data_IF_386349455402
#
_entry.id   IF_386349455402
#
_cell.length_a   1.000
_cell.length_b   1.000
_cell.length_c   1.000
_cell.angle_alpha   90.00
_cell.angle_beta   90.00
_cell.angle_gamma   90.00
#
_symmetry.space_group_name_H-M   'P 1'
#
loop_
_entity.id
_entity.type
_entity.pdbx_description
1 polymer ?
#
# COMPACT_ATOMS: atom_id res chain seq x y z
N UNK A 1 -21.80 -62.17 13.25
CA UNK A 1 -21.43 -61.13 13.23
C UNK A 1 -22.30 -60.08 12.53
N UNK A 2 -22.51 -59.25 13.55
CA UNK A 2 -23.85 -58.82 13.43
C UNK A 2 -24.11 -57.25 12.31
N UNK A 3 -24.68 -57.69 10.97
CA UNK A 3 -24.66 -56.64 10.51
C UNK A 3 -25.56 -55.44 10.46
N UNK A 4 -25.68 -54.78 11.90
CA UNK A 4 -26.32 -53.60 12.25
C UNK A 4 -25.51 -53.00 13.10
N UNK A 5 -24.17 -53.60 13.28
CA UNK A 5 -22.97 -53.22 14.22
C UNK A 5 -21.51 -52.54 13.14
N UNK A 6 -21.63 -53.24 12.06
CA UNK A 6 -21.21 -52.87 10.61
C UNK A 6 -22.09 -51.87 10.14
N UNK A 7 -23.17 -51.95 10.16
CA UNK A 7 -23.52 -50.27 9.02
C UNK A 7 -23.35 -48.66 10.44
N UNK A 8 -23.31 -49.10 11.65
CA UNK A 8 -23.09 -48.25 12.47
C UNK A 8 -21.92 -47.57 12.84
N UNK A 9 -20.97 -48.90 12.64
CA UNK A 9 -19.68 -48.05 12.37
C UNK A 9 -18.86 -47.16 11.15
N UNK A 10 -19.45 -47.46 10.03
CA UNK A 10 -19.47 -47.27 8.56
C UNK A 10 -19.75 -45.56 8.72
N UNK A 11 -21.16 -45.33 9.48
CA UNK A 11 -21.80 -44.09 9.20
C UNK A 11 -20.68 -43.37 10.45
N UNK A 12 -20.52 -43.46 11.73
CA UNK A 12 -19.71 -42.79 12.44
C UNK A 12 -18.57 -42.79 11.88
N UNK A 13 -17.86 -43.53 10.98
CA UNK A 13 -16.67 -42.64 10.33
C UNK A 13 -16.95 -42.22 9.16
N UNK A 14 -17.97 -42.24 8.63
CA UNK A 14 -18.32 -40.91 7.56
C UNK A 14 -18.82 -39.93 8.13
N UNK A 15 -19.35 -39.74 9.45
CA UNK A 15 -19.43 -38.70 10.20
C UNK A 15 -18.24 -37.76 10.40
N UNK A 16 -17.42 -38.52 10.90
CA UNK A 16 -15.76 -38.30 11.42
C UNK A 16 -15.03 -37.64 10.05
N UNK A 17 -14.84 -38.12 9.15
CA UNK A 17 -14.36 -38.12 7.77
C UNK A 17 -15.68 -36.51 7.26
N UNK A 18 -16.19 -36.39 7.43
CA UNK A 18 -17.07 -34.87 6.87
C UNK A 18 -16.75 -33.89 8.00
N UNK A 19 -16.52 -33.98 9.12
CA UNK A 19 -16.34 -33.36 9.91
C UNK A 19 -15.02 -32.73 10.02
N UNK A 20 -14.03 -33.36 9.59
CA UNK A 20 -12.71 -33.23 9.12
C UNK A 20 -12.13 -32.37 7.76
N UNK A 21 -13.04 -32.85 6.80
CA UNK A 21 -13.27 -31.98 5.64
C UNK A 21 -13.91 -30.80 5.87
N UNK A 22 -14.80 -30.47 5.94
CA UNK A 22 -15.13 -29.47 6.80
C UNK A 22 -14.33 -28.25 7.39
N UNK A 23 -13.72 -28.59 8.47
CA UNK A 23 -12.84 -28.24 9.46
C UNK A 23 -11.93 -27.84 8.16
N UNK A 24 -11.27 -28.49 7.68
CA UNK A 24 -10.50 -28.06 6.58
C UNK A 24 -10.72 -27.05 5.26
N UNK A 25 -12.03 -27.46 5.02
CA UNK A 25 -12.12 -26.23 4.19
C UNK A 25 -12.62 -24.45 4.75
N UNK A 26 -13.17 -24.88 6.19
CA UNK A 26 -13.48 -23.68 6.91
C UNK A 26 -12.33 -22.94 7.03
N UNK A 27 -11.31 -23.67 7.06
CA UNK A 27 -9.60 -23.33 7.59
C UNK A 27 -8.91 -22.72 6.36
N UNK A 28 -9.42 -23.16 5.31
CA UNK A 28 -9.26 -22.52 3.60
C UNK A 28 -9.51 -21.32 3.54
N UNK A 29 -10.91 -21.56 3.37
CA UNK A 29 -11.44 -20.27 3.36
C UNK A 29 -11.34 -18.91 4.09
N UNK A 30 -10.51 -18.95 5.67
CA UNK A 30 -10.63 -18.10 6.73
C UNK A 30 -9.33 -17.58 6.12
N UNK A 31 -8.23 -18.45 5.77
CA UNK A 31 -6.86 -18.13 5.49
C UNK A 31 -7.17 -17.02 3.98
N UNK A 32 -7.81 -17.50 3.17
CA UNK A 32 -8.32 -16.94 1.68
C UNK A 32 -8.37 -15.27 2.34
N UNK A 33 -9.23 -15.09 2.93
CA UNK A 33 -9.61 -14.31 3.49
C UNK A 33 -8.72 -13.19 4.46
N UNK A 34 -8.26 -13.70 4.76
CA UNK A 34 -7.15 -12.90 5.78
C UNK A 34 -5.85 -12.61 4.64
N UNK A 35 -5.78 -13.34 3.70
CA UNK A 35 -4.59 -12.71 2.61
C UNK A 35 -5.23 -11.71 1.95
N UNK A 36 -6.60 -11.50 1.78
CA UNK A 36 -7.40 -10.91 0.54
C UNK A 36 -7.35 -9.26 1.30
N UNK A 37 -7.52 -9.52 2.63
CA UNK A 37 -7.62 -8.19 3.34
C UNK A 37 -6.97 -7.58 3.63
N UNK A 38 -5.18 -7.94 4.54
CA UNK A 38 -4.18 -7.19 3.90
C UNK A 38 -3.73 -7.09 2.68
N UNK A 39 -4.30 -7.56 1.68
CA UNK A 39 -3.64 -7.08 0.66
C UNK A 39 -4.11 -5.84 0.18
N UNK A 40 -5.31 -5.46 0.67
CA UNK A 40 -6.47 -4.94 0.28
C UNK A 40 -6.08 -3.67 1.43
N UNK A 41 -6.14 -4.06 2.32
CA UNK A 41 -5.68 -2.87 3.39
C UNK A 41 -3.97 -2.58 2.98
N UNK A 42 -3.41 -2.85 2.76
CA UNK A 42 -2.00 -2.31 1.93
C UNK A 42 -1.93 -1.81 0.45
N UNK A 43 -2.86 -2.04 -0.49
CA UNK A 43 -3.30 -1.12 -1.38
C UNK A 43 -4.15 0.14 -0.85
N UNK A 44 -4.94 0.42 0.05
CA UNK A 44 -5.61 1.40 0.45
C UNK A 44 -4.64 2.03 1.37
N UNK A 45 -3.73 1.96 2.08
CA UNK A 45 -2.25 2.70 2.43
C UNK A 45 -1.69 2.93 1.78
N UNK A 46 -0.95 2.36 0.77
CA UNK A 46 0.02 3.15 -0.97
C UNK A 46 -1.02 4.18 -1.33
N UNK A 47 -2.64 4.02 -1.95
CA UNK A 47 -3.24 4.64 -2.07
C UNK A 47 -3.01 6.18 -2.19
N UNK A 48 -3.14 5.98 -0.61
CA UNK A 48 -3.00 7.08 0.69
C UNK A 48 -2.19 7.98 0.64
N UNK A 49 -0.83 7.47 1.02
CA UNK A 49 0.37 7.88 0.13
C UNK A 49 0.56 8.68 -0.94
N UNK A 50 0.11 7.92 -1.86
CA UNK A 50 0.04 8.75 -3.43
C UNK A 50 -0.87 9.61 -3.50
N UNK A 51 -1.80 9.62 -2.45
CA UNK A 51 -3.00 10.67 -2.66
C UNK A 51 -2.13 11.91 -2.30
N UNK A 52 -1.48 11.90 -1.40
CA UNK A 52 -1.15 12.71 -0.28
C UNK A 52 0.33 13.62 -0.81
N UNK A 53 1.36 13.01 -1.97
CA UNK A 53 2.01 13.29 -2.72
C UNK A 53 1.59 13.61 -4.07
N UNK A 54 0.11 13.82 -4.36
CA UNK A 54 -0.49 13.95 -5.67
C UNK A 54 -0.35 16.05 -5.32
N UNK A 55 0.09 16.56 -3.97
CA UNK A 55 0.10 17.58 -3.83
C UNK A 55 1.40 18.22 -4.08
N UNK A 56 1.86 17.36 -4.85
CA UNK A 56 3.32 18.50 -5.35
C UNK A 56 3.16 19.90 -6.24
N UNK A 57 4.54 20.51 -5.64
CA UNK A 57 4.68 21.58 -6.68
C UNK A 57 4.29 21.85 -7.88
N UNK A 58 3.45 22.35 -8.53
CA UNK A 58 3.01 22.03 -9.91
C UNK A 58 4.42 22.85 -10.73
N UNK A 59 4.36 24.02 -10.39
CA UNK A 59 5.70 25.11 -10.58
C UNK A 59 7.28 24.71 -11.26
N UNK A 60 7.43 23.86 -9.69
CA UNK A 60 9.03 23.00 -9.53
C UNK A 60 9.00 21.63 -10.68
N UNK A 61 7.63 21.01 -10.38
CA UNK A 61 7.78 19.98 -11.85
C UNK A 61 7.63 20.28 -13.34
N UNK A 62 6.86 21.46 -13.82
CA UNK A 62 6.87 22.18 -14.68
C UNK A 62 8.14 22.70 -15.52
N UNK A 63 8.47 23.32 -14.64
CA UNK A 63 9.84 23.96 -15.07
C UNK A 63 10.72 23.54 -14.72
N UNK A 64 11.27 22.70 -13.52
CA UNK A 64 12.64 22.47 -13.80
C UNK A 64 12.55 20.45 -13.44
N UNK A 65 11.52 19.85 -13.51
CA UNK A 65 11.40 18.60 -13.56
C UNK A 65 11.58 17.81 -12.55
N UNK A 66 11.16 18.48 -11.31
CA UNK A 66 11.71 18.30 -9.36
C UNK A 66 10.39 18.43 -9.16
N UNK A 67 10.63 16.89 -8.48
CA UNK A 67 9.13 16.62 -7.83
C UNK A 67 9.77 17.03 -5.87
N UNK A 68 8.71 18.10 -5.58
CA UNK A 68 8.80 18.38 -4.58
C UNK A 68 7.33 18.16 -3.65
N UNK A 69 7.47 18.02 -2.57
CA UNK A 69 5.89 18.12 -1.55
C UNK A 69 5.58 19.23 -1.50
N UNK A 70 4.83 20.37 -1.28
CA UNK A 70 4.80 21.16 -0.90
C UNK A 70 4.20 21.05 0.95
N UNK A 71 5.45 21.00 2.02
CA UNK A 71 5.00 20.48 2.85
C UNK A 71 3.98 21.42 3.50
N UNK A 72 2.98 21.72 4.22
CA UNK A 72 2.39 22.10 4.91
C UNK A 72 1.88 21.17 6.30
N UNK A 73 1.85 21.85 7.29
CA UNK A 73 1.40 20.94 8.62
C UNK A 73 0.19 20.61 8.77
N UNK A 74 -0.05 20.42 7.88
CA UNK A 74 -1.90 19.49 7.36
C UNK A 74 -1.37 18.18 6.94
N UNK A 75 -0.09 18.00 6.36
CA UNK A 75 -0.01 16.77 5.67
C UNK A 75 -0.22 15.25 6.33
N UNK A 76 0.18 15.39 7.58
CA UNK A 76 -0.28 13.85 8.15
C UNK A 76 -1.81 14.04 8.20
N UNK A 77 -2.45 15.08 8.56
CA UNK A 77 -4.02 14.87 8.73
C UNK A 77 -4.59 14.59 7.56
N UNK A 78 -4.08 14.75 6.22
CA UNK A 78 -4.18 14.97 4.86
C UNK A 78 -4.32 13.22 4.77
N UNK A 79 -3.27 12.32 5.08
CA UNK A 79 -2.80 11.31 5.17
C UNK A 79 -3.74 10.71 5.99
N UNK A 80 -4.27 10.76 6.83
CA UNK A 80 -4.75 10.44 7.65
C UNK A 80 -6.13 10.40 7.40
N UNK A 81 -6.47 11.50 6.83
CA UNK A 81 -8.11 11.40 6.18
C UNK A 81 -8.46 10.27 5.14
N UNK A 82 -7.20 10.39 3.72
CA UNK A 82 -7.12 9.72 2.73
C UNK A 82 -7.32 8.05 2.95
N UNK A 83 -6.43 8.02 4.44
CA UNK A 83 -5.92 6.37 4.85
C UNK A 83 -7.58 5.95 5.33
N UNK A 84 -8.65 6.94 6.10
CA UNK A 84 -9.82 6.38 6.43
C UNK A 84 -10.19 6.36 5.67
N UNK A 85 -10.78 6.78 4.49
CA UNK A 85 -11.80 6.86 3.36
C UNK A 85 -11.40 5.60 2.55
N UNK A 86 -9.84 4.76 2.65
CA UNK A 86 -9.78 4.21 1.46
C UNK A 86 -9.68 2.81 2.50
N UNK A 87 -9.24 3.01 3.85
CA UNK A 87 -9.31 1.45 4.31
C UNK A 87 -10.98 1.40 5.10
N UNK A 88 -11.70 2.60 5.30
CA UNK A 88 -13.28 2.20 5.16
C UNK A 88 -14.35 1.28 4.06
N UNK A 89 -13.68 1.31 3.25
CA UNK A 89 -13.94 1.16 1.74
C UNK A 89 -13.53 -1.07 2.04
N UNK A 90 -12.38 -0.79 2.60
CA UNK A 90 -12.04 -2.57 2.53
C UNK A 90 -12.93 -3.25 4.00
N UNK A 91 -13.42 -2.57 4.67
CA UNK A 91 -14.48 -3.39 5.50
C UNK A 91 -14.85 -2.82 6.60
N UNK A 92 -15.97 -2.71 7.48
CA UNK A 92 -16.56 -2.75 8.96
C UNK A 92 -15.64 -2.37 9.77
N UNK A 93 -15.05 -4.04 9.63
CA UNK A 93 -13.97 -4.46 11.03
C UNK A 93 -12.57 -4.20 11.19
N UNK A 94 -12.32 -3.02 9.79
CA UNK A 94 -10.74 -2.52 9.95
C UNK A 94 -10.70 -1.20 10.55
N UNK A 95 -10.07 -0.48 11.40
CA UNK A 95 -9.65 0.61 11.86
C UNK A 95 -8.54 1.13 11.61
N UNK A 96 -7.97 2.61 11.29
CA UNK A 96 -6.98 3.46 11.44
C UNK A 96 -6.64 3.24 12.85
N UNK A 97 -5.46 3.51 13.38
CA UNK A 97 -4.60 3.56 14.42
C UNK A 97 -4.19 4.65 14.68
N UNK A 98 -3.99 5.14 13.32
CA UNK A 98 -3.00 5.95 13.49
C UNK A 98 -1.58 6.61 12.47
N UNK A 99 -1.49 7.55 11.78
CA UNK A 99 -0.19 8.08 10.54
C UNK A 99 0.81 8.69 11.91
N UNK A 100 1.81 8.30 11.29
CA UNK A 100 3.26 8.69 12.02
C UNK A 100 4.22 8.88 10.77
N UNK A 101 5.03 9.97 10.87
CA UNK A 101 5.51 10.82 9.68
C UNK A 101 7.17 10.79 10.45
N UNK A 102 8.04 10.15 10.45
CA UNK A 102 9.13 9.70 11.26
C UNK A 102 10.24 10.68 10.74
N UNK A 103 10.25 11.39 9.37
CA UNK A 103 11.14 11.97 8.95
C UNK A 103 10.76 13.00 8.17
N UNK A 104 11.17 14.45 8.15
CA UNK A 104 11.07 15.11 7.30
C UNK A 104 12.37 15.76 6.36
N UNK A 105 12.88 15.82 5.88
CA UNK A 105 14.04 16.71 5.08
C UNK A 105 13.67 17.69 4.15
N UNK A 106 13.58 19.13 4.58
CA UNK A 106 13.34 20.04 3.89
C UNK A 106 14.54 20.19 2.44
N UNK A 107 14.30 21.17 1.62
CA UNK A 107 15.47 21.10 0.72
C UNK A 107 15.92 22.10 0.80
N UNK A 108 16.11 22.91 1.62
CA UNK A 108 16.89 24.24 2.52
C UNK A 108 18.05 23.29 3.76
N UNK A 109 17.25 22.15 3.96
CA UNK A 109 18.31 21.51 4.97
C UNK A 109 19.67 21.42 4.43
N UNK A 110 21.10 21.01 5.25
CA UNK A 110 22.18 21.56 5.29
C UNK A 110 22.66 22.10 4.10
N UNK A 111 22.01 23.52 4.16
CA UNK A 111 22.54 24.44 3.22
C UNK A 111 22.03 24.15 1.68
N UNK A 112 21.17 23.77 1.39
CA UNK A 112 20.43 23.13 -0.02
C UNK A 112 21.22 22.14 -0.05
N UNK A 113 21.77 21.06 0.35
CA UNK A 113 22.72 20.09 -0.53
C UNK A 113 21.71 18.99 -1.33
N UNK A 114 20.57 19.05 -0.30
CA UNK A 114 19.33 18.10 -1.51
C UNK A 114 18.63 18.75 -3.06
N UNK A 115 18.57 20.48 -2.71
CA UNK A 115 18.30 21.48 -3.86
C UNK A 115 19.54 21.25 -5.03
N UNK A 116 20.62 21.45 -4.23
CA UNK A 116 21.92 21.05 -5.39
C UNK A 116 22.11 19.88 -6.05
N UNK A 117 22.14 19.05 -5.97
CA UNK A 117 21.86 17.12 -5.93
C UNK A 117 20.64 17.24 -7.05
N UNK A 118 19.74 17.37 -6.98
CA UNK A 118 18.72 17.62 -8.02
C UNK A 118 18.89 18.62 -8.91
N UNK A 119 19.35 19.44 -8.92
CA UNK A 119 19.77 20.40 -9.82
C UNK A 119 21.08 20.10 -10.70
N UNK A 120 21.77 19.45 -9.84
CA UNK A 120 23.31 18.44 -10.64
C UNK A 120 22.58 17.72 -11.77
N UNK A 121 21.63 16.81 -11.51
CA UNK A 121 20.98 15.58 -12.11
C UNK A 121 20.26 16.42 -12.72
N UNK A 122 19.74 16.91 -12.80
CA UNK A 122 18.51 18.07 -13.65
C UNK A 122 19.80 18.63 -14.87
N UNK A 123 20.55 19.36 -14.87
CA UNK A 123 21.49 19.88 -15.98
C UNK A 123 22.59 18.41 -16.02
N UNK A 124 22.27 17.22 -15.47
CA UNK A 124 23.30 16.23 -16.30
C UNK A 124 22.31 15.55 -17.41
N UNK A 125 21.29 15.33 -16.94
CA UNK A 125 20.51 14.96 -18.20
C UNK A 125 19.72 15.60 -18.89
N UNK A 126 19.65 17.01 -18.83
CA UNK A 126 19.07 18.40 -19.61
C UNK A 126 20.21 18.51 -20.58
N UNK A 127 21.56 18.37 -20.07
CA UNK A 127 22.61 19.06 -21.33
C UNK A 127 23.01 17.46 -22.61
N UNK A 128 22.51 16.15 -22.06
CA UNK A 128 22.70 15.30 -22.85
C UNK A 128 21.42 15.33 -23.38
N UNK A 129 19.90 15.48 -23.28
CA UNK A 129 18.96 15.33 -24.33
C UNK A 129 19.31 16.90 -25.58
N UNK A 130 19.55 17.70 -25.15
CA UNK A 130 19.85 18.87 -26.05
C UNK A 130 20.89 18.29 -27.02
N UNK A 131 21.78 17.92 -26.40
CA UNK A 131 23.64 17.25 -27.32
C UNK A 131 22.68 16.32 -28.32
N UNK A 132 21.96 15.48 -27.95
CA UNK A 132 21.46 14.64 -29.10
C UNK A 132 20.57 14.82 -30.13
N UNK A 133 19.90 16.18 -30.05
CA UNK A 133 19.10 17.18 -31.19
C UNK A 133 20.06 17.64 -32.22
N UNK A 134 21.53 17.98 -31.87
CA UNK A 134 22.85 18.70 -32.43
C UNK A 134 23.03 17.59 -33.63
N UNK A 135 22.98 16.39 -32.91
CA UNK A 135 23.67 15.38 -34.18
C UNK A 135 22.67 14.78 -35.15
N UNK A 136 21.69 15.06 -35.52
CA UNK A 136 20.99 14.71 -36.84
C UNK A 136 21.16 15.58 -37.73
#
# INVERSE_FOLDING_TARGET
>A
MNNKTFKAQITVMAALSMTIIFSLICTCVRSALDCFYNTQIKEACMLSVEGAFSAYHNDMLSEYDILLLQYSDNIKARIEQYAEENIYSCGKNVSLMGVDVDNVEYITDQGGIYLRKEIASYMQYGLFSELSLIHI
#
